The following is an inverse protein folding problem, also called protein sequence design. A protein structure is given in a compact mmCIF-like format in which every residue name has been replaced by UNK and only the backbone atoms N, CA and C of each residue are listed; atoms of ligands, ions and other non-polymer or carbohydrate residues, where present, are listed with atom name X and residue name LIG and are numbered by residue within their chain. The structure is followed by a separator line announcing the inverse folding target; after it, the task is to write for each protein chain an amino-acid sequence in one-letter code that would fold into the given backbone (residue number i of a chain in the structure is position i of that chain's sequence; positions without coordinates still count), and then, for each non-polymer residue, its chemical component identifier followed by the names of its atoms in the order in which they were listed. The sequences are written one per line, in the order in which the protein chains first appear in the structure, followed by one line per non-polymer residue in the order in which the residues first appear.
data_IF_231841685560
#
_entry.id   IF_231841685560
#
_cell.length_a   1.000
_cell.length_b   1.000
_cell.length_c   1.000
_cell.angle_alpha   90.00
_cell.angle_beta   90.00
_cell.angle_gamma   90.00
#
_symmetry.space_group_name_H-M   'P 1'
#
loop_
_entity.id
_entity.type
_entity.pdbx_description
1 polymer ?
#
# COMPACT_ATOMS: atom_id res chain seq x y z
N UNK A 1 54.95 -80.62 -18.24
CA UNK A 1 55.38 -78.94 -18.66
C UNK A 1 55.30 -78.23 -17.48
N UNK A 2 56.13 -77.57 -16.59
CA UNK A 2 56.33 -76.12 -16.23
C UNK A 2 55.71 -76.36 -14.22
N UNK A 3 56.31 -77.03 -13.18
CA UNK A 3 56.80 -75.98 -12.17
C UNK A 3 55.46 -75.21 -11.36
N UNK A 4 56.35 -75.20 -10.23
CA UNK A 4 55.42 -74.54 -8.64
C UNK A 4 56.13 -73.14 -8.95
N UNK A 5 56.16 -72.03 -7.58
CA UNK A 5 54.95 -72.45 -6.40
C UNK A 5 54.90 -70.75 -6.03
N UNK A 6 54.47 -70.65 -4.77
CA UNK A 6 54.42 -69.59 -3.87
C UNK A 6 53.40 -68.69 -3.20
N UNK A 7 53.36 -68.69 -2.23
CA UNK A 7 53.01 -67.41 -1.36
C UNK A 7 52.63 -65.72 -1.53
N UNK A 8 52.15 -65.21 -0.49
CA UNK A 8 52.59 -64.23 -0.02
C UNK A 8 51.11 -63.11 -0.06
N UNK A 9 50.11 -62.52 1.51
CA UNK A 9 50.67 -61.76 2.17
C UNK A 9 51.16 -60.24 1.41
N UNK A 10 50.34 -59.46 2.17
CA UNK A 10 50.41 -57.69 1.73
C UNK A 10 48.89 -57.36 1.09
N UNK A 11 48.48 -56.26 1.91
CA UNK A 11 48.41 -55.04 2.31
C UNK A 11 47.74 -54.20 2.51
N UNK A 12 47.50 -53.67 3.09
CA UNK A 12 46.63 -52.38 3.87
C UNK A 12 46.64 -51.45 3.19
N UNK A 13 45.62 -50.87 2.31
CA UNK A 13 45.57 -49.52 2.73
C UNK A 13 44.22 -48.90 2.77
N UNK A 14 44.75 -47.99 3.59
CA UNK A 14 43.57 -46.56 3.78
C UNK A 14 43.46 -45.72 3.14
N UNK A 15 41.88 -45.57 2.97
CA UNK A 15 41.63 -44.02 1.86
C UNK A 15 41.03 -43.52 2.38
N UNK A 16 41.16 -42.54 3.00
CA UNK A 16 40.03 -40.82 3.89
C UNK A 16 39.35 -40.64 3.03
N UNK A 17 37.82 -40.82 3.22
CA UNK A 17 36.67 -40.08 2.19
C UNK A 17 36.77 -38.74 3.16
N UNK A 18 37.02 -37.57 2.40
CA UNK A 18 36.83 -36.40 2.93
C UNK A 18 35.83 -36.03 2.28
N UNK A 19 34.84 -35.40 3.38
CA UNK A 19 33.86 -34.42 3.34
C UNK A 19 33.46 -33.87 1.46
N UNK A 20 32.40 -33.67 1.30
CA UNK A 20 31.93 -32.74 0.32
C UNK A 20 30.26 -32.88 0.97
N UNK A 21 29.50 -32.50 1.85
CA UNK A 21 28.45 -32.00 2.12
C UNK A 21 28.41 -30.76 1.22
N UNK A 22 27.76 -30.72 0.09
CA UNK A 22 26.90 -29.26 -0.31
C UNK A 22 26.33 -29.18 0.40
N UNK A 23 26.47 -28.03 0.89
CA UNK A 23 25.54 -26.72 1.51
C UNK A 23 25.00 -26.24 0.67
N UNK A 24 23.83 -26.24 0.53
CA UNK A 24 22.69 -25.89 -0.32
C UNK A 24 22.78 -24.34 0.10
N UNK A 25 23.57 -23.36 0.01
CA UNK A 25 22.86 -21.77 0.16
C UNK A 25 21.74 -21.66 -0.44
N UNK A 26 20.10 -21.43 0.29
CA UNK A 26 19.27 -21.13 -0.37
C UNK A 26 18.83 -19.72 0.51
N UNK A 27 19.63 -18.86 -0.38
CA UNK A 27 19.54 -17.37 -0.17
C UNK A 27 17.69 -16.98 -0.02
N UNK A 28 17.36 -17.60 1.21
CA UNK A 28 16.18 -16.77 1.47
C UNK A 28 16.30 -15.30 0.93
N UNK A 29 15.87 -14.62 0.28
CA UNK A 29 15.60 -13.25 0.24
C UNK A 29 14.47 -12.75 1.50
N UNK A 30 15.66 -12.00 2.45
CA UNK A 30 14.66 -11.85 3.41
C UNK A 30 13.38 -10.79 2.70
N UNK A 31 12.25 -11.00 2.97
CA UNK A 31 10.67 -10.21 2.43
C UNK A 31 11.33 -8.81 3.43
N UNK A 32 11.54 -7.60 3.12
CA UNK A 32 11.19 -6.25 3.53
C UNK A 32 10.06 -5.94 4.05
N UNK A 33 9.48 -6.47 4.98
CA UNK A 33 8.09 -5.68 5.66
C UNK A 33 7.75 -4.92 6.54
N UNK A 34 7.41 -3.88 6.16
CA UNK A 34 6.66 -2.76 7.22
C UNK A 34 5.07 -2.63 7.36
N UNK A 35 4.68 -3.22 8.07
CA UNK A 35 3.53 -3.15 9.29
C UNK A 35 3.11 -1.96 9.85
N UNK A 36 1.65 -1.44 10.03
CA UNK A 36 1.58 -0.22 10.75
C UNK A 36 0.00 -0.58 10.68
N UNK A 37 -0.61 -1.43 12.41
CA UNK A 37 -1.84 -1.95 12.90
C UNK A 37 -2.28 -0.33 12.93
N UNK A 38 -4.03 0.02 12.97
CA UNK A 38 -5.13 0.71 13.03
C UNK A 38 -4.78 0.68 14.72
N UNK A 39 -4.87 2.32 15.03
CA UNK A 39 -4.94 2.88 16.16
C UNK A 39 -6.33 3.82 16.16
N UNK A 40 -7.69 3.69 16.90
CA UNK A 40 -8.32 4.81 16.76
C UNK A 40 -7.90 6.33 17.59
N UNK A 41 -7.03 6.06 17.93
CA UNK A 41 -6.42 7.79 18.75
C UNK A 41 -5.32 8.17 18.01
N UNK A 42 -4.85 7.56 16.97
CA UNK A 42 -3.99 7.87 16.06
C UNK A 42 -4.41 7.62 15.06
N UNK A 43 -5.29 8.18 13.98
CA UNK A 43 -6.23 7.72 13.10
C UNK A 43 -5.54 8.20 11.53
N UNK A 44 -4.11 9.07 11.95
CA UNK A 44 -3.70 9.44 10.75
C UNK A 44 -1.96 9.21 11.12
N UNK A 45 -1.88 8.17 11.41
CA UNK A 45 -0.05 7.69 11.35
C UNK A 45 -0.05 6.48 11.01
N UNK A 46 -0.69 6.56 9.65
CA UNK A 46 -0.35 5.02 9.37
C UNK A 46 0.95 5.22 8.29
N UNK A 47 0.65 4.14 7.40
CA UNK A 47 1.62 3.69 5.92
C UNK A 47 2.41 5.29 5.31
N UNK A 48 1.62 6.01 5.43
CA UNK A 48 2.26 7.44 4.49
C UNK A 48 3.31 8.28 5.76
N UNK A 49 2.71 8.28 6.99
CA UNK A 49 3.42 8.68 8.18
C UNK A 49 4.84 8.12 8.36
N UNK A 50 5.04 6.66 8.40
CA UNK A 50 6.05 5.93 8.12
C UNK A 50 7.09 5.63 7.38
N UNK A 51 6.55 6.10 6.08
CA UNK A 51 7.04 6.70 4.71
C UNK A 51 8.25 7.72 4.99
N UNK A 52 6.86 8.91 5.39
CA UNK A 52 7.76 10.36 6.13
C UNK A 52 9.20 10.50 6.63
N UNK A 53 8.60 9.61 7.50
CA UNK A 53 9.86 9.38 8.50
C UNK A 53 11.06 8.69 8.32
N UNK A 54 10.90 7.81 7.35
CA UNK A 54 11.82 7.00 6.75
C UNK A 54 12.76 7.72 6.03
N UNK A 55 11.83 8.43 4.79
CA UNK A 55 12.58 9.29 3.56
C UNK A 55 13.05 10.94 3.92
N UNK A 56 12.74 11.21 5.11
CA UNK A 56 12.70 12.63 5.76
C UNK A 56 11.92 13.59 4.50
N UNK A 57 10.68 13.37 4.48
CA UNK A 57 9.51 14.47 3.62
C UNK A 57 8.27 13.46 3.28
N UNK A 58 7.50 14.27 2.62
CA UNK A 58 7.10 13.78 1.96
C UNK A 58 7.29 12.46 0.74
N UNK A 59 6.47 11.24 1.21
CA UNK A 59 6.69 10.22 0.06
C UNK A 59 6.72 10.41 -1.34
N UNK A 60 5.83 11.02 -1.97
CA UNK A 60 5.68 11.53 -3.29
C UNK A 60 6.91 12.25 -3.94
N UNK A 61 7.43 13.04 -3.54
CA UNK A 61 8.46 13.99 -3.18
C UNK A 61 9.73 13.78 -3.73
N UNK A 62 9.89 12.47 -2.18
CA UNK A 62 10.85 11.78 -2.38
C UNK A 62 10.69 10.36 -3.26
N UNK A 63 9.90 10.62 -3.93
CA UNK A 63 9.82 9.32 -5.07
C UNK A 63 9.61 7.95 -4.65
N UNK A 64 8.98 7.68 -3.56
CA UNK A 64 9.03 6.89 -2.69
C UNK A 64 7.84 6.24 -3.34
N UNK A 65 6.81 6.66 -3.74
CA UNK A 65 5.42 6.43 -3.87
C UNK A 65 5.37 7.31 -5.28
N UNK A 66 4.23 7.02 -5.85
CA UNK A 66 3.42 8.15 -6.69
C UNK A 66 2.08 8.52 -6.47
N UNK A 67 1.32 9.65 -6.67
CA UNK A 67 0.24 10.32 -6.32
C UNK A 67 -0.46 10.88 -7.38
N UNK A 68 -0.93 10.36 -8.02
CA UNK A 68 -2.03 10.98 -9.45
C UNK A 68 -3.65 11.11 -8.93
N UNK A 69 -4.01 11.66 -10.17
CA UNK A 69 -5.34 12.04 -9.65
C UNK A 69 -6.19 11.90 -11.39
N UNK A 70 -7.46 11.51 -11.42
CA UNK A 70 -8.36 11.88 -12.46
C UNK A 70 -8.30 13.40 -13.25
N UNK A 71 -8.39 14.06 -12.73
CA UNK A 71 -8.23 15.90 -12.45
C UNK A 71 -7.59 16.88 -11.35
N UNK A 72 -7.03 18.07 -11.83
CA UNK A 72 -6.90 18.64 -10.68
C UNK A 72 -7.53 20.28 -11.47
N UNK A 73 -8.05 20.91 -9.99
CA UNK A 73 -8.18 22.27 -10.11
C UNK A 73 -7.74 23.11 -9.19
N UNK A 74 -7.29 22.67 -8.08
CA UNK A 74 -6.83 22.98 -6.93
C UNK A 74 -5.87 22.15 -6.44
N UNK A 75 -4.61 22.59 -5.50
CA UNK A 75 -3.62 22.29 -4.60
C UNK A 75 -3.24 20.71 -5.44
N UNK A 76 -2.12 20.29 -5.12
CA UNK A 76 -2.00 19.32 -5.51
C UNK A 76 -2.05 17.56 -4.97
N UNK A 77 -2.59 16.37 -5.60
CA UNK A 77 -2.94 15.54 -5.16
C UNK A 77 -2.39 14.73 -3.67
N UNK A 78 -0.42 15.23 -4.09
CA UNK A 78 0.21 14.33 -3.19
C UNK A 78 0.00 14.94 -1.91
N UNK A 79 -0.06 16.35 -1.71
CA UNK A 79 -0.54 16.80 -0.46
C UNK A 79 -1.67 15.90 0.87
N UNK A 80 -2.18 15.37 0.57
CA UNK A 80 -3.36 14.69 1.10
C UNK A 80 -2.50 13.69 2.24
N UNK A 81 -1.41 13.44 1.84
CA UNK A 81 -1.04 12.33 2.99
C UNK A 81 0.47 13.14 3.46
N UNK A 82 -0.01 14.56 3.52
CA UNK A 82 0.61 15.35 4.90
C UNK A 82 -0.18 15.48 6.19
N UNK A 83 0.17 14.75 7.51
CA UNK A 83 -0.89 14.97 8.27
C UNK A 83 -1.00 16.52 9.44
N UNK A 84 0.06 16.77 8.42
CA UNK A 84 -0.04 18.42 9.35
C UNK A 84 -0.91 19.59 8.29
N UNK A 85 -1.07 18.96 7.14
CA UNK A 85 -1.98 19.70 6.30
C UNK A 85 -3.30 19.54 6.38
N UNK A 86 -3.68 21.55 6.46
CA UNK A 86 -4.68 21.93 6.66
C UNK A 86 -5.95 22.45 5.27
N UNK A 87 -5.34 22.46 4.46
CA UNK A 87 -5.79 23.03 3.17
C UNK A 87 -6.70 21.27 2.90
N UNK A 88 -6.42 21.63 1.13
CA UNK A 88 -7.57 20.87 0.38
C UNK A 88 -7.20 20.66 -0.52
N UNK A 89 -6.91 19.20 -1.53
CA UNK A 89 -7.10 18.76 -2.74
C UNK A 89 -8.26 18.76 -3.40
N UNK A 90 -8.90 19.30 -4.41
CA UNK A 90 -9.88 19.50 -5.18
C UNK A 90 -9.92 19.06 -6.88
N UNK A 91 -10.79 18.32 -7.37
CA UNK A 91 -10.66 18.23 -8.65
C UNK A 91 -11.56 18.86 -9.78
N UNK A 92 -11.88 18.74 -10.79
CA UNK A 92 -13.05 19.13 -11.78
C UNK A 92 -14.53 18.68 -11.85
N UNK A 93 -15.42 19.32 -12.34
CA UNK A 93 -16.89 19.23 -11.93
C UNK A 93 -16.55 17.75 -12.61
N UNK A 94 -16.85 16.90 -12.71
CA UNK A 94 -17.30 15.76 -13.96
C UNK A 94 -17.27 14.14 -13.09
N UNK A 95 -17.80 13.45 -13.47
CA UNK A 95 -17.55 12.06 -12.89
C UNK A 95 -16.95 11.35 -12.48
N UNK A 96 -16.89 10.11 -12.16
CA UNK A 96 -16.04 9.39 -11.71
C UNK A 96 -14.83 9.83 -11.03
N UNK A 97 -14.40 10.56 -10.46
CA UNK A 97 -13.29 11.55 -9.91
C UNK A 97 -12.70 10.57 -9.33
N UNK A 98 -11.05 10.23 -8.81
CA UNK A 98 -10.32 9.53 -8.35
C UNK A 98 -9.10 10.06 -7.58
N UNK A 99 -8.29 9.43 -6.61
CA UNK A 99 -6.97 9.63 -6.40
C UNK A 99 -6.49 8.26 -6.26
N UNK A 100 -5.10 8.11 -6.70
CA UNK A 100 -4.48 7.10 -6.94
C UNK A 100 -2.67 6.64 -6.49
N UNK A 101 -2.75 5.78 -5.47
CA UNK A 101 -1.64 5.51 -5.02
C UNK A 101 -0.40 4.83 -5.76
N UNK A 102 0.03 4.50 -6.28
CA UNK A 102 1.18 3.44 -6.86
C UNK A 102 2.07 3.61 -5.92
N UNK A 103 2.81 2.45 -5.19
CA UNK A 103 3.47 1.37 -4.53
C UNK A 103 4.72 1.73 -5.23
N UNK A 104 5.11 1.63 -6.42
CA UNK A 104 6.11 1.33 -7.40
C UNK A 104 6.35 -0.04 -7.18
N UNK A 105 7.39 -0.41 -6.32
CA UNK A 105 8.31 -2.08 -6.72
C UNK A 105 7.07 -2.53 -5.44
N UNK A 106 6.44 -1.93 -4.57
CA UNK A 106 6.19 -2.48 -3.48
C UNK A 106 4.50 -2.51 -3.36
N UNK A 107 4.45 -3.97 -2.66
CA UNK A 107 2.54 -3.86 -2.34
C UNK A 107 2.05 -3.55 -1.16
N UNK A 108 1.29 -2.78 -1.28
CA UNK A 108 0.35 -2.39 -0.25
C UNK A 108 -0.91 -3.14 0.18
N UNK A 109 -0.89 -4.20 1.31
CA UNK A 109 -1.91 -4.84 2.04
C UNK A 109 -2.68 -4.14 2.83
N UNK A 110 -3.55 -3.81 2.64
CA UNK A 110 -4.81 -2.49 3.14
C UNK A 110 -5.53 -2.97 3.96
N UNK A 111 -5.69 -2.78 5.35
CA UNK A 111 -6.58 -3.34 6.34
C UNK A 111 -7.74 -2.49 6.96
N UNK A 112 -7.20 -0.96 6.66
CA UNK A 112 -7.62 0.08 6.61
C UNK A 112 -7.22 1.35 5.90
N UNK A 113 -8.20 2.17 6.37
CA UNK A 113 -7.71 3.74 5.81
C UNK A 113 -9.04 4.50 6.33
N UNK A 114 -8.03 6.07 6.47
CA UNK A 114 -8.58 6.98 6.85
C UNK A 114 -8.94 8.26 5.77
N UNK A 115 -9.51 8.96 6.17
CA UNK A 115 -10.05 9.90 5.38
C UNK A 115 -10.35 11.13 6.31
N UNK A 116 -9.85 11.86 5.51
CA UNK A 116 -10.04 13.40 6.65
C UNK A 116 -10.58 14.58 5.72
N UNK A 117 -11.78 15.15 5.86
CA UNK A 117 -12.71 15.80 4.94
C UNK A 117 -12.13 17.64 5.00
N UNK A 118 -12.37 18.22 3.97
CA UNK A 118 -11.94 19.24 4.01
C UNK A 118 -12.74 20.75 4.81
N UNK A 119 -12.45 21.83 5.26
CA UNK A 119 -12.64 22.46 5.93
C UNK A 119 -14.47 23.44 5.34
N UNK A 120 -15.50 22.76 5.51
CA UNK A 120 -16.70 22.94 5.24
C UNK A 120 -17.60 22.14 5.95
N UNK A 121 -18.44 23.30 5.73
CA UNK A 121 -19.86 22.87 6.81
C UNK A 121 -20.96 21.72 5.96
N UNK A 122 -21.57 21.02 6.66
CA UNK A 122 -22.11 19.89 6.20
C UNK A 122 -23.11 20.75 5.08
N UNK A 123 -23.48 19.91 3.91
CA UNK A 123 -24.05 19.52 2.77
C UNK A 123 -23.26 20.76 2.05
N UNK A 124 -21.55 20.46 2.05
CA UNK A 124 -20.82 20.80 0.90
C UNK A 124 -20.57 19.67 -0.28
N UNK A 125 -19.47 19.95 -0.61
CA UNK A 125 -18.69 18.76 -1.52
C UNK A 125 -18.17 17.83 -0.89
N UNK A 126 -18.73 17.28 0.15
CA UNK A 126 -18.38 15.96 1.06
C UNK A 126 -18.76 14.87 0.16
N UNK A 127 -17.67 13.90 0.07
CA UNK A 127 -18.15 12.63 -0.28
C UNK A 127 -19.29 11.72 0.37
N UNK A 128 -20.11 11.04 -0.64
CA UNK A 128 -20.89 9.92 0.62
C UNK A 128 -20.86 8.51 -0.13
N UNK A 129 -20.47 8.29 -1.53
CA UNK A 129 -20.32 6.99 -1.81
C UNK A 129 -18.68 7.49 -2.75
N UNK A 130 -18.35 5.73 -2.18
CA UNK A 130 -17.09 5.92 -2.80
C UNK A 130 -16.67 4.27 -3.06
N UNK A 131 -15.70 3.96 -3.87
CA UNK A 131 -14.92 2.65 -3.36
C UNK A 131 -13.19 2.45 -4.10
N UNK A 132 -13.21 2.02 -2.87
CA UNK A 132 -11.51 1.61 -2.97
C UNK A 132 -11.42 0.41 -3.56
N UNK A 133 -9.91 0.01 -4.25
CA UNK A 133 -9.85 -0.15 -5.39
C UNK A 133 -8.42 -0.81 -5.36
N UNK A 134 -7.72 -1.93 -5.32
CA UNK A 134 -6.66 -2.62 -5.62
C UNK A 134 -6.24 -3.28 -6.61
N UNK A 135 -5.10 -2.57 -7.32
CA UNK A 135 -4.67 -3.32 -8.57
C UNK A 135 -3.00 -3.84 -8.68
N UNK A 136 -2.75 -4.89 -9.62
CA UNK A 136 -1.55 -5.17 -9.65
C UNK A 136 -0.88 -4.66 -10.88
N UNK A 137 -1.73 -4.30 -12.26
CA UNK A 137 -1.57 -3.88 -13.46
C UNK A 137 -1.83 -2.57 -13.99
N UNK A 138 -2.82 -1.73 -12.86
CA UNK A 138 -3.24 -0.48 -13.14
C UNK A 138 -4.35 -0.08 -13.79
N UNK A 139 -5.11 -1.55 -15.07
CA UNK A 139 -5.55 -1.97 -15.92
C UNK A 139 -6.71 -2.62 -15.33
N UNK A 140 -6.82 -4.03 -14.34
CA UNK A 140 -7.66 -4.36 -13.87
C UNK A 140 -7.67 -3.86 -12.13
N UNK A 141 -9.30 -3.82 -11.93
CA UNK A 141 -9.27 -3.38 -10.57
C UNK A 141 -10.47 -4.33 -9.36
N UNK A 142 -9.80 -4.57 -8.64
CA UNK A 142 -10.82 -5.68 -7.53
C UNK A 142 -10.79 -4.40 -6.49
N UNK A 143 -12.11 -5.00 -5.85
CA UNK A 143 -12.97 -3.97 -4.88
C UNK A 143 -12.44 -4.54 -3.96
N UNK A 144 -11.84 -3.45 -2.75
CA UNK A 144 -11.18 -3.77 -1.55
C UNK A 144 -12.34 -3.44 -0.33
N UNK A 145 -13.11 -1.99 -0.73
CA UNK A 145 -14.37 -1.93 0.36
C UNK A 145 -15.26 -0.88 -0.30
N UNK A 146 -16.32 -0.68 -0.67
CA UNK A 146 -17.24 0.24 -0.56
C UNK A 146 -18.50 1.05 0.13
N UNK A 147 -18.67 2.10 0.22
CA UNK A 147 -19.41 3.02 0.69
C UNK A 147 -20.62 3.57 -0.14
N UNK A 148 -21.78 3.33 0.07
CA UNK A 148 -22.61 4.04 -0.76
C UNK A 148 -23.83 4.81 0.21
N UNK A 149 -23.71 6.23 0.10
CA UNK A 149 -24.92 6.98 0.43
C UNK A 149 -24.58 7.44 2.17
N UNK A 150 -23.40 7.29 2.50
CA UNK A 150 -23.15 7.46 3.85
C UNK A 150 -22.79 8.97 4.29
N UNK A 151 -23.20 9.55 5.36
CA UNK A 151 -23.59 10.65 6.19
C UNK A 151 -22.08 10.59 6.83
N UNK A 152 -21.06 10.15 6.83
CA UNK A 152 -20.34 9.54 8.05
C UNK A 152 -18.98 11.22 7.96
N UNK A 153 -19.18 11.47 6.75
CA UNK A 153 -17.77 12.26 6.12
C UNK A 153 -18.46 13.92 5.83
N UNK A 154 -19.92 14.13 6.38
CA UNK A 154 -20.22 15.26 6.02
C UNK A 154 -20.25 16.33 6.99
N UNK A 155 -19.12 16.77 7.65
CA UNK A 155 -18.92 17.72 8.46
C UNK A 155 -17.26 18.32 8.21
N UNK A 156 -17.24 19.42 8.68
CA UNK A 156 -16.15 20.01 8.62
C UNK A 156 -14.69 19.18 9.44
N UNK A 157 -13.62 19.37 9.11
CA UNK A 157 -12.72 18.48 8.87
C UNK A 157 -13.10 16.81 9.51
N UNK A 158 -13.77 16.66 9.31
CA UNK A 158 -14.24 15.36 10.18
C UNK A 158 -12.91 14.35 9.66
N UNK A 159 -12.69 13.30 10.58
CA UNK A 159 -11.65 12.04 10.14
C UNK A 159 -12.54 10.81 10.66
N UNK A 160 -12.47 9.89 10.02
CA UNK A 160 -13.17 9.31 9.62
C UNK A 160 -12.79 7.91 9.29
N UNK A 161 -12.13 6.94 9.92
CA UNK A 161 -11.74 5.34 9.50
C UNK A 161 -12.20 4.19 9.07
N UNK A 162 -12.17 3.18 8.44
CA UNK A 162 -12.65 1.53 8.06
C UNK A 162 -12.25 0.95 7.77
N UNK A 163 -12.30 0.24 8.29
CA UNK A 163 -11.99 -1.35 7.82
C UNK A 163 -12.60 -1.87 6.55
N UNK A 164 -11.44 -2.15 5.66
CA UNK A 164 -11.74 -2.95 4.49
C UNK A 164 -12.40 -4.03 4.56
N UNK A 165 -13.43 -4.54 3.77
CA UNK A 165 -14.24 -5.51 3.76
C UNK A 165 -13.37 -6.72 2.86
N UNK A 166 -12.71 -6.42 2.10
CA UNK A 166 -11.80 -7.33 1.20
C UNK A 166 -10.86 -6.99 0.95
N UNK A 167 -9.47 -6.96 2.35
CA UNK A 167 -8.00 -6.62 2.10
C UNK A 167 -7.41 -7.24 1.10
N UNK A 168 -6.54 -6.80 0.48
CA UNK A 168 -5.31 -7.61 -0.24
C UNK A 168 -4.26 -6.68 -0.68
N UNK A 169 -3.44 -7.37 -1.03
CA UNK A 169 -1.97 -6.66 -1.47
C UNK A 169 -1.85 -6.35 -3.02
N UNK A 170 -1.86 -4.95 -3.16
CA UNK A 170 -2.07 -3.91 -4.47
C UNK A 170 -0.50 -3.22 -4.57
N UNK A 171 -0.23 -3.23 -5.73
CA UNK A 171 0.51 -1.78 -6.15
C UNK A 171 0.29 -0.80 -6.23
N UNK A 172 -1.12 -1.13 -6.74
CA UNK A 172 -2.26 0.35 -7.31
C UNK A 172 -3.24 0.37 -6.01
N UNK A 173 -3.58 1.66 -5.50
CA UNK A 173 -5.03 1.75 -4.53
C UNK A 173 -5.58 2.72 -5.41
N UNK A 174 -6.70 2.76 -5.65
CA UNK A 174 -7.14 4.02 -5.68
C UNK A 174 -8.68 4.43 -4.77
N UNK A 175 -9.07 5.81 -4.90
CA UNK A 175 -10.12 5.70 -3.81
C UNK A 175 -11.29 6.64 -5.33
N UNK A 176 -12.13 6.13 -5.49
CA UNK A 176 -13.05 6.36 -6.75
C UNK A 176 -14.82 7.10 -6.40
N UNK A 177 -14.72 8.25 -6.50
CA UNK A 177 -16.54 8.68 -6.03
C UNK A 177 -17.43 7.27 -7.22
N UNK A 178 -18.66 7.25 -6.25
CA UNK A 178 -19.54 6.37 -7.78
C UNK A 178 -20.44 6.98 -7.15
N UNK A 179 -20.28 8.60 -7.01
CA UNK A 179 -21.94 9.29 -6.85
C UNK A 179 -21.74 10.61 -6.70
N UNK A 180 -22.80 11.12 -6.80
CA UNK A 180 -22.22 12.48 -5.92
C UNK A 180 -22.05 13.13 -4.74
N UNK A 181 -21.41 13.86 -4.51
CA UNK A 181 -21.31 14.79 -3.32
C UNK A 181 -22.30 14.81 -2.06
N UNK A 182 -22.38 15.39 -1.11
CA UNK A 182 -23.30 16.05 -0.22
C UNK A 182 -24.30 17.26 -0.66
N UNK A 183 -23.21 17.94 -1.69
CA UNK A 183 -24.26 19.18 -2.28
C UNK A 183 -24.27 18.60 -4.28
N UNK A 184 -24.48 17.61 -4.18
CA UNK A 184 -25.04 16.84 -5.32
C UNK A 184 -24.08 17.48 -7.10
N UNK A 185 -22.66 17.90 -6.50
CA UNK A 185 -21.92 17.73 -7.30
C UNK A 185 -21.19 16.60 -7.64
N UNK A 186 -20.13 16.56 -8.59
CA UNK A 186 -19.17 15.37 -8.92
C UNK A 186 -17.74 15.77 -8.43
N UNK A 187 -17.45 16.98 -7.95
CA UNK A 187 -15.75 17.11 -7.60
C UNK A 187 -15.92 16.54 -6.24
N UNK A 188 -14.31 16.02 -6.07
CA UNK A 188 -13.67 15.26 -5.25
C UNK A 188 -13.21 16.25 -4.55
N UNK A 189 -13.24 16.37 -3.28
CA UNK A 189 -12.33 17.00 -2.01
C UNK A 189 -12.01 16.55 -0.97
N UNK A 190 -10.61 16.21 -0.93
CA UNK A 190 -9.80 15.81 0.00
C UNK A 190 -9.11 16.70 1.39
N UNK A 191 -8.48 16.58 2.55
CA UNK A 191 -7.53 16.99 3.36
C UNK A 191 -6.73 16.09 3.53
N UNK A 192 -7.07 14.70 4.08
CA UNK A 192 -6.09 13.61 4.43
C UNK A 192 -6.62 12.54 3.95
N UNK A 193 -5.67 11.58 3.67
CA UNK A 193 -5.96 10.43 3.08
C UNK A 193 -4.35 9.14 4.16
N UNK A 194 -5.18 8.43 5.38
CA UNK A 194 -4.15 7.38 5.27
C UNK A 194 -4.31 6.17 5.56
N UNK A 195 -3.68 5.31 5.24
CA UNK A 195 -3.39 3.68 4.88
C UNK A 195 -2.84 2.99 6.09
N UNK A 196 -3.41 2.18 6.11
CA UNK A 196 -3.19 0.83 7.04
C UNK A 196 -3.35 -0.48 7.10
N UNK A 197 -2.09 -1.22 7.73
CA UNK A 197 -1.65 -2.67 6.91
C UNK A 197 -0.17 -2.89 6.85
N UNK A 198 0.01 -4.02 6.06
CA UNK A 198 1.44 -4.29 5.44
C UNK A 198 2.06 -4.06 4.19
N UNK A 199 3.15 -3.00 4.05
CA UNK A 199 3.50 -2.53 2.98
C UNK A 199 4.95 -3.38 2.83
N UNK A 200 5.04 -4.68 1.65
CA UNK A 200 6.05 -5.27 1.33
C UNK A 200 6.83 -4.90 0.01
N UNK A 201 7.89 -4.85 0.32
CA UNK A 201 8.73 -4.79 -0.86
C UNK A 201 9.21 -6.36 -1.52
N UNK A 202 9.27 -6.01 -2.83
CA UNK A 202 9.20 -6.96 -3.73
C UNK A 202 10.63 -6.64 -4.30
#
# INVERSE_FOLDING_TARGET
MSQAPTSAIGTTITSSINNNDKKSNSDKTEIQEEKVDFKEDEPLNGIFTLLRNKCGGNPHTKGIINISSSTTCANHAYQVIDPGWMSHWVTENGPDQWIKFDFKTSRMYLTHYTIKTYNYVTGGNHMRSWVVEGSTNDNDWLEIDRKQSVGDLNERYKVKSYQCKNPGAFRYIRIKQTGKTHCDSDIMVLTNVEFFGTLRMD
#
